data_IF_072137093312
#
_entry.id   IF_072137093312
#
_cell.length_a   1.000
_cell.length_b   1.000
_cell.length_c   1.000
_cell.angle_alpha   90.00
_cell.angle_beta   90.00
_cell.angle_gamma   90.00
#
_symmetry.space_group_name_H-M   'P 1'
#
loop_
_entity.id
_entity.type
_entity.pdbx_description
1 polymer ?
#
# COMPACT_ATOMS: atom_id res chain seq x y z
N UNK A 1 2.65 -29.74 -7.97
CA UNK A 1 1.43 -28.90 -7.92
C UNK A 1 1.99 -27.60 -7.55
N UNK A 2 3.07 -27.61 -6.52
CA UNK A 2 3.74 -26.28 -6.56
C UNK A 2 4.30 -25.07 -7.72
N UNK A 3 4.87 -25.54 -8.66
CA UNK A 3 5.39 -24.97 -10.13
C UNK A 3 3.80 -24.13 -10.46
N UNK A 4 2.56 -24.63 -10.71
CA UNK A 4 1.88 -24.03 -10.92
C UNK A 4 1.10 -22.85 -10.39
N UNK A 5 1.14 -23.52 -9.46
CA UNK A 5 0.89 -21.87 -8.35
C UNK A 5 1.95 -20.90 -8.17
N UNK A 6 3.65 -21.02 -8.39
CA UNK A 6 4.61 -20.31 -8.27
C UNK A 6 3.68 -19.30 -9.69
N UNK A 7 3.73 -20.07 -11.31
CA UNK A 7 3.44 -19.23 -12.44
C UNK A 7 2.02 -18.55 -12.54
N UNK A 8 1.11 -19.34 -11.87
CA UNK A 8 0.11 -17.95 -11.61
C UNK A 8 0.42 -17.01 -10.51
N UNK A 9 1.12 -17.14 -9.38
CA UNK A 9 1.64 -15.62 -8.63
C UNK A 9 2.56 -14.93 -9.49
N UNK A 10 3.87 -15.76 -10.96
CA UNK A 10 4.17 -14.70 -11.32
C UNK A 10 3.45 -13.93 -12.28
N UNK A 11 2.24 -14.40 -12.76
CA UNK A 11 1.36 -14.07 -13.78
C UNK A 11 0.90 -12.98 -12.82
N UNK A 12 0.25 -13.05 -12.04
CA UNK A 12 -0.25 -12.27 -10.94
C UNK A 12 0.62 -11.20 -10.93
N UNK A 13 1.47 -11.12 -10.35
CA UNK A 13 2.76 -10.24 -9.77
C UNK A 13 3.30 -9.40 -11.10
N UNK A 14 3.39 -9.81 -12.31
CA UNK A 14 3.78 -8.88 -13.41
C UNK A 14 2.64 -8.32 -13.92
N UNK A 15 0.86 -9.12 -14.14
CA UNK A 15 0.03 -8.06 -14.37
C UNK A 15 0.18 -7.24 -13.42
N UNK A 16 0.02 -7.30 -11.95
CA UNK A 16 -0.22 -6.08 -11.16
C UNK A 16 1.34 -5.44 -11.74
N UNK A 17 2.63 -5.42 -11.40
CA UNK A 17 3.45 -4.42 -11.97
C UNK A 17 3.14 -4.12 -13.95
N UNK A 18 2.78 -4.50 -14.59
CA UNK A 18 2.13 -3.52 -15.85
C UNK A 18 0.74 -2.55 -15.30
N UNK A 19 -0.05 -2.85 -14.21
CA UNK A 19 -0.81 -2.32 -14.11
C UNK A 19 -0.45 -0.52 -13.56
N UNK A 20 0.64 -0.70 -12.65
CA UNK A 20 1.47 0.20 -12.07
C UNK A 20 1.48 1.43 -13.39
N UNK A 21 1.81 0.63 -14.27
CA UNK A 21 2.41 1.70 -15.89
C UNK A 21 1.91 3.16 -15.95
N UNK A 22 0.60 2.85 -15.86
CA UNK A 22 0.10 4.56 -15.98
C UNK A 22 0.38 5.65 -14.60
N UNK A 23 0.54 4.79 -13.54
CA UNK A 23 0.93 5.79 -12.91
C UNK A 23 2.56 6.31 -12.73
N UNK A 24 3.58 5.13 -12.73
CA UNK A 24 4.76 5.09 -12.76
C UNK A 24 4.95 6.71 -14.40
N UNK A 25 4.39 6.40 -15.60
CA UNK A 25 4.14 7.29 -16.82
C UNK A 25 4.27 8.67 -15.89
N UNK A 26 3.00 8.78 -15.15
CA UNK A 26 2.42 9.99 -14.56
C UNK A 26 3.74 10.46 -14.23
N UNK A 27 4.39 10.02 -13.21
CA UNK A 27 4.83 9.87 -12.04
C UNK A 27 6.38 10.76 -13.02
N UNK A 28 6.59 9.79 -13.98
CA UNK A 28 8.19 10.29 -14.73
C UNK A 28 7.54 11.59 -15.38
N UNK A 29 6.45 12.04 -15.73
CA UNK A 29 6.33 13.13 -16.33
C UNK A 29 6.71 14.84 -15.31
N UNK A 30 6.46 14.06 -14.27
CA UNK A 30 6.72 15.07 -12.72
C UNK A 30 7.90 15.41 -12.48
N UNK A 31 8.58 14.05 -12.35
CA UNK A 31 10.53 14.17 -11.90
C UNK A 31 10.46 12.20 -11.72
N UNK A 32 11.56 11.75 -12.05
CA UNK A 32 11.62 10.61 -12.11
C UNK A 32 12.02 10.56 -11.11
N UNK A 33 13.03 11.13 -10.31
CA UNK A 33 13.75 10.97 -9.05
C UNK A 33 13.07 10.36 -8.33
N UNK A 34 11.31 10.82 -8.03
CA UNK A 34 10.02 10.23 -7.15
C UNK A 34 10.11 9.01 -6.87
N UNK A 35 10.19 8.07 -7.86
CA UNK A 35 10.25 6.84 -7.80
C UNK A 35 11.05 5.88 -6.77
N UNK A 36 12.27 6.40 -7.24
CA UNK A 36 13.74 5.75 -6.49
C UNK A 36 13.22 6.47 -5.30
N UNK A 37 12.70 7.23 -4.56
CA UNK A 37 12.88 8.03 -3.51
C UNK A 37 11.49 7.06 -2.62
N UNK A 38 10.39 6.89 -3.48
CA UNK A 38 9.15 6.17 -3.21
C UNK A 38 9.93 4.65 -2.66
N UNK A 39 10.50 4.20 -3.63
CA UNK A 39 11.23 2.79 -3.47
C UNK A 39 11.94 2.65 -2.25
N UNK A 40 12.81 3.60 -1.80
CA UNK A 40 13.32 3.53 -0.88
C UNK A 40 12.82 3.50 0.55
N UNK A 41 11.57 4.57 0.30
CA UNK A 41 10.56 5.23 1.52
C UNK A 41 9.64 4.39 2.31
N UNK A 42 9.38 2.99 0.70
CA UNK A 42 8.33 1.98 1.27
C UNK A 42 9.33 0.95 1.65
N UNK A 43 10.46 0.34 1.33
CA UNK A 43 11.42 -0.50 1.78
C UNK A 43 11.76 -0.23 3.44
N UNK A 44 12.14 0.98 3.82
CA UNK A 44 12.28 1.42 5.21
C UNK A 44 10.67 0.92 5.95
N UNK A 45 10.00 1.83 5.68
CA UNK A 45 8.32 1.59 6.48
C UNK A 45 7.89 0.15 6.06
N UNK A 46 8.46 -0.37 5.12
CA UNK A 46 7.80 -1.97 5.41
C UNK A 46 8.76 -2.39 6.40
N UNK A 47 10.25 -2.51 6.45
CA UNK A 47 11.22 -3.14 7.20
C UNK A 47 10.47 -2.74 8.53
N UNK A 48 10.69 -1.42 9.10
CA UNK A 48 10.52 -0.67 9.90
C UNK A 48 9.17 -1.27 11.01
N UNK A 49 8.08 -1.56 9.77
CA UNK A 49 6.73 -2.10 10.29
C UNK A 49 6.40 -3.61 10.50
N UNK A 50 7.46 -4.16 9.64
CA UNK A 50 7.59 -5.68 10.05
C UNK A 50 8.31 -6.50 10.94
N UNK A 51 9.10 -5.52 11.45
CA UNK A 51 10.22 -5.68 12.90
C UNK A 51 9.57 -5.37 13.75
N UNK A 52 8.66 -4.49 13.80
CA UNK A 52 7.54 -3.60 14.81
C UNK A 52 6.93 -5.16 14.87
N UNK A 53 6.38 -5.65 14.66
CA UNK A 53 5.04 -6.58 14.23
C UNK A 53 5.90 -8.01 15.00
N UNK A 54 7.24 -8.42 14.11
CA UNK A 54 7.84 -9.28 15.04
C UNK A 54 8.34 -9.10 16.61
N UNK A 55 8.26 -7.86 16.99
CA UNK A 55 8.83 -7.77 18.34
C UNK A 55 7.19 -7.80 18.95
N UNK A 56 6.63 -7.03 18.74
CA UNK A 56 5.06 -6.89 19.52
C UNK A 56 4.47 -8.57 19.65
N UNK A 57 3.69 -8.19 21.07
CA UNK A 57 2.87 -9.34 21.58
C UNK A 57 1.78 -10.14 20.74
N UNK A 58 1.67 -11.17 20.67
CA UNK A 58 1.33 -11.96 19.98
C UNK A 58 -0.24 -12.69 20.22
N UNK A 59 -1.13 -12.09 18.71
CA UNK A 59 -2.12 -11.54 18.88
C UNK A 59 -3.23 -10.01 18.51
N UNK A 60 -2.20 -9.33 19.63
CA UNK A 60 -2.77 -7.60 19.53
C UNK A 60 -2.75 -7.04 18.43
N UNK A 61 -2.25 -7.20 17.32
CA UNK A 61 -2.74 -6.81 15.59
C UNK A 61 -4.02 -7.11 15.01
N UNK A 62 -3.99 -8.83 15.49
CA UNK A 62 -5.03 -9.18 14.80
C UNK A 62 -6.21 -8.75 15.23
N UNK A 63 -6.79 -8.45 16.75
CA UNK A 63 -7.75 -7.45 17.17
C UNK A 63 -7.74 -6.26 16.73
N UNK A 64 -6.79 -5.78 15.67
CA UNK A 64 -6.74 -4.31 14.76
C UNK A 64 -7.10 -4.56 13.78
N UNK A 65 -7.43 -5.70 12.92
CA UNK A 65 -7.87 -6.06 11.82
C UNK A 65 -9.31 -5.51 11.25
N UNK A 66 -10.38 -5.81 12.74
CA UNK A 66 -11.36 -4.87 12.06
C UNK A 66 -11.66 -3.40 11.99
N UNK A 67 -10.65 -2.71 12.95
CA UNK A 67 -10.61 -1.13 12.51
C UNK A 67 -9.49 -1.38 11.22
N UNK A 68 -8.88 -2.28 10.76
CA UNK A 68 -8.60 -1.69 9.45
C UNK A 68 -9.44 -2.00 8.15
N UNK A 69 -10.07 -3.03 8.19
CA UNK A 69 -10.82 -3.09 7.81
C UNK A 69 -12.18 -2.23 7.75
N UNK A 70 -12.55 -1.86 8.97
CA UNK A 70 -13.60 -0.44 8.56
C UNK A 70 -13.00 0.66 8.32
N UNK A 71 -11.59 1.15 8.22
CA UNK A 71 -10.80 1.81 7.50
C UNK A 71 -10.64 1.97 5.93
N UNK A 72 -10.68 0.99 5.68
CA UNK A 72 -9.75 0.43 4.04
C UNK A 72 -11.54 0.71 3.22
N UNK A 73 -12.97 0.38 3.88
CA UNK A 73 -14.24 0.64 3.43
C UNK A 73 -14.43 1.78 3.77
N UNK A 74 -14.46 2.65 4.49
CA UNK A 74 -14.40 4.60 4.33
C UNK A 74 -13.95 4.81 3.71
N UNK A 75 -12.48 4.19 3.15
CA UNK A 75 -11.42 5.19 2.23
C UNK A 75 -12.47 4.93 0.93
N UNK A 76 -12.69 3.35 0.57
CA UNK A 76 -13.59 3.28 -0.74
C UNK A 76 -14.36 3.89 -1.08
N UNK A 77 -15.45 3.81 0.19
CA UNK A 77 -16.55 4.53 -0.23
C UNK A 77 -16.65 5.73 -0.38
N UNK A 78 -15.75 6.88 -0.18
CA UNK A 78 -15.33 7.41 0.25
C UNK A 78 -14.88 7.80 -1.63
N UNK A 79 -14.07 7.31 -2.01
CA UNK A 79 -13.13 7.50 -2.99
C UNK A 79 -14.02 7.23 -4.74
N UNK A 80 -15.53 6.21 -3.97
CA UNK A 80 -16.77 5.90 -5.06
C UNK A 80 -17.41 7.27 -4.91
N UNK A 81 -17.37 7.66 -3.48
CA UNK A 81 -18.45 9.47 -3.23
C UNK A 81 -17.67 10.43 -4.48
N UNK A 82 -16.27 10.64 -4.25
CA UNK A 82 -15.83 11.79 -5.12
C UNK A 82 -16.16 11.55 -6.39
N UNK A 83 -15.81 10.31 -7.12
CA UNK A 83 -15.77 9.65 -8.66
C UNK A 83 -17.59 9.70 -9.05
N UNK A 84 -18.28 10.19 -8.75
CA UNK A 84 -19.86 10.11 -8.56
C UNK A 84 -20.14 11.65 -8.38
N UNK A 85 -20.14 11.99 -7.46
CA UNK A 85 -19.68 13.28 -7.29
C UNK A 85 -18.70 14.49 -7.49
N UNK A 86 -18.48 15.02 -8.50
CA UNK A 86 -17.97 15.72 -9.33
C UNK A 86 -17.88 17.29 -8.43
N UNK A 87 -17.26 17.06 -7.06
CA UNK A 87 -17.16 18.05 -5.81
C UNK A 87 -15.81 18.72 -6.38
N UNK A 88 -15.85 19.53 -7.39
CA UNK A 88 -14.29 20.38 -7.74
C UNK A 88 -13.80 20.81 -6.49
N UNK A 89 -14.56 21.44 -5.25
CA UNK A 89 -14.16 22.34 -4.37
C UNK A 89 -13.22 21.86 -3.23
N UNK A 90 -14.11 20.64 -3.04
CA UNK A 90 -13.89 20.02 -1.57
C UNK A 90 -12.57 18.99 -1.59
N UNK A 91 -11.76 18.43 -2.92
CA UNK A 91 -11.30 17.48 -3.46
C UNK A 91 -9.80 17.77 -2.97
N UNK A 92 -9.67 19.48 -2.85
CA UNK A 92 -7.82 20.10 -2.94
C UNK A 92 -7.79 19.79 -1.43
N UNK A 93 -8.50 20.09 -0.40
CA UNK A 93 -8.07 20.02 1.48
C UNK A 93 -8.64 18.79 1.63
N UNK A 94 -9.61 18.61 1.50
CA UNK A 94 -9.33 16.02 1.69
C UNK A 94 -8.21 15.53 0.89
N UNK A 95 -8.03 15.92 0.00
CA UNK A 95 -6.95 15.31 -0.52
C UNK A 95 -5.71 14.95 0.63
N UNK A 96 -5.04 15.75 1.12
CA UNK A 96 -4.03 15.80 1.76
C UNK A 96 -3.87 14.43 2.66
N UNK A 97 -5.22 14.82 3.42
CA UNK A 97 -5.57 13.86 5.06
C UNK A 97 -5.38 12.64 4.16
N UNK A 98 -6.26 12.90 3.23
CA UNK A 98 -6.67 11.37 2.94
C UNK A 98 -5.68 10.40 2.20
N UNK A 99 -4.63 11.22 1.94
CA UNK A 99 -3.29 10.21 1.02
C UNK A 99 -2.65 9.96 2.83
N UNK A 100 -2.51 10.75 3.52
CA UNK A 100 -1.37 10.47 4.48
C UNK A 100 -2.32 9.14 5.36
N UNK A 101 -3.93 9.37 5.42
CA UNK A 101 -4.72 8.45 5.78
C UNK A 101 -4.58 6.94 5.64
N UNK A 102 -4.44 7.38 3.99
CA UNK A 102 -4.31 6.04 3.33
C UNK A 102 -2.99 5.26 3.80
N UNK A 103 -1.82 6.12 3.84
CA UNK A 103 -0.53 5.57 4.00
C UNK A 103 -0.23 5.00 5.46
N UNK A 104 -1.09 5.87 6.14
CA UNK A 104 -1.75 5.19 7.63
C UNK A 104 -1.78 3.79 7.99
N UNK A 105 -3.24 3.65 6.83
CA UNK A 105 -3.78 2.38 7.13
C UNK A 105 -3.25 1.16 6.26
N UNK A 106 -2.11 1.61 4.82
CA UNK A 106 -1.55 0.74 4.59
C UNK A 106 -0.39 0.25 5.46
N UNK A 107 0.36 0.90 6.13
CA UNK A 107 0.81 0.75 7.14
C UNK A 107 0.99 -0.48 8.35
N UNK A 108 -0.70 -0.10 8.86
CA UNK A 108 -1.52 -1.10 9.22
C UNK A 108 -1.29 -2.57 8.73
N UNK A 109 -1.70 -2.54 7.35
CA UNK A 109 -1.86 -3.90 6.58
C UNK A 109 -0.96 -4.48 6.99
N UNK A 110 0.59 -3.90 6.74
CA UNK A 110 1.51 -4.66 6.83
C UNK A 110 1.48 -5.34 8.38
N UNK A 111 1.20 -4.41 9.09
CA UNK A 111 1.58 -4.89 10.77
C UNK A 111 0.68 -6.54 10.87
N UNK A 112 -0.66 -6.02 10.42
CA UNK A 112 -1.72 -7.22 10.29
C UNK A 112 -1.53 -8.69 9.56
N UNK A 113 -0.90 -8.35 8.54
CA UNK A 113 -0.43 -9.20 7.44
C UNK A 113 0.73 -10.08 8.03
N UNK A 114 1.55 -9.46 8.49
CA UNK A 114 2.62 -9.98 9.36
C UNK A 114 2.53 -10.57 10.59
N UNK A 115 1.65 -10.32 11.37
CA UNK A 115 1.25 -11.23 12.21
C UNK A 115 0.38 -12.18 12.23
N UNK A 116 -0.57 -12.06 11.13
CA UNK A 116 -1.28 -13.06 10.62
C UNK A 116 -0.78 -14.37 9.67
N UNK A 117 0.30 -14.01 9.06
CA UNK A 117 1.58 -14.66 8.95
C UNK A 117 2.15 -15.99 10.06
N UNK A 118 2.52 -14.73 10.90
CA UNK A 118 3.31 -15.69 12.40
C UNK A 118 1.95 -16.74 12.77
N UNK A 119 0.91 -16.43 12.98
CA UNK A 119 -0.31 -16.83 13.65
C UNK A 119 -0.64 -18.17 12.95
N UNK A 120 -0.32 -18.29 11.67
CA UNK A 120 -0.81 -19.42 10.66
C UNK A 120 0.59 -19.92 10.64
N UNK A 121 1.69 -19.66 10.60
CA UNK A 121 2.62 -20.67 10.88
C UNK A 121 3.12 -21.54 12.23
N UNK A 122 2.08 -20.56 12.86
CA UNK A 122 2.33 -21.40 14.33
C UNK A 122 0.98 -22.27 14.22
N UNK A 123 0.03 -21.97 13.60
CA UNK A 123 -0.96 -23.24 13.66
C UNK A 123 -0.39 -24.08 12.92
N UNK A 124 0.43 -24.34 11.95
CA UNK A 124 1.31 -25.83 11.72
C UNK A 124 0.52 -25.54 9.93
N UNK A 125 0.49 -24.24 9.32
CA UNK A 125 0.46 -23.30 7.91
C UNK A 125 1.55 -23.25 7.07
N UNK A 126 2.26 -23.85 6.39
CA UNK A 126 3.09 -23.93 5.70
C UNK A 126 3.29 -23.72 4.48
N UNK A 127 2.19 -22.87 3.50
CA UNK A 127 2.26 -22.38 2.58
C UNK A 127 2.65 -20.29 2.40
N UNK A 128 4.24 -21.04 2.70
CA UNK A 128 4.98 -19.80 2.74
C UNK A 128 4.50 -18.76 1.05
N UNK A 129 4.37 -19.81 -0.12
CA UNK A 129 4.05 -19.41 -1.25
C UNK A 129 3.02 -18.02 -1.42
N UNK A 130 1.89 -18.42 -0.43
CA UNK A 130 1.05 -17.55 -0.34
C UNK A 130 0.68 -16.05 0.62
N UNK A 131 1.57 -16.46 1.73
CA UNK A 131 2.50 -15.68 2.38
C UNK A 131 3.32 -14.94 2.32
N UNK A 132 4.14 -15.21 1.25
CA UNK A 132 5.11 -14.30 0.34
C UNK A 132 4.22 -13.51 -0.83
N UNK A 133 3.39 -13.74 -0.79
CA UNK A 133 2.34 -12.86 -2.21
C UNK A 133 1.38 -11.53 -1.19
N UNK A 134 0.69 -12.08 0.22
CA UNK A 134 0.26 -11.29 0.65
C UNK A 134 1.23 -9.92 1.12
N UNK A 135 2.31 -10.50 1.66
CA UNK A 135 3.25 -9.61 1.92
C UNK A 135 3.53 -8.23 0.38
N UNK A 136 3.88 -9.19 -0.84
CA UNK A 136 4.42 -8.51 -1.96
C UNK A 136 3.46 -7.32 -2.50
N UNK A 137 1.74 -7.98 -2.31
CA UNK A 137 1.02 -7.11 -2.12
C UNK A 137 0.49 -6.08 -1.07
N UNK A 138 1.43 -5.73 -0.21
CA UNK A 138 1.24 -5.04 0.79
C UNK A 138 2.76 -3.93 0.48
N UNK A 139 3.52 -4.35 -0.60
CA UNK A 139 4.63 -3.59 -0.57
C UNK A 139 4.19 -2.72 -2.29
N UNK A 140 3.92 -3.27 -2.68
CA UNK A 140 3.40 -3.28 -3.72
C UNK A 140 2.30 -1.78 -3.63
N UNK A 141 1.42 -2.25 -2.69
CA UNK A 141 0.43 -0.79 -2.82
C UNK A 141 0.74 0.28 -1.91
N UNK A 142 1.71 0.26 -0.74
CA UNK A 142 2.14 1.10 -0.21
C UNK A 142 3.10 2.05 -1.41
N UNK A 143 4.12 1.23 -2.03
CA UNK A 143 4.40 1.71 -3.18
C UNK A 143 4.06 2.74 -4.22
N UNK A 144 2.91 2.12 -4.69
CA UNK A 144 1.84 3.03 -5.69
C UNK A 144 1.46 4.61 -4.68
N UNK A 145 1.14 4.13 -3.55
CA UNK A 145 0.31 5.51 -2.83
C UNK A 145 1.88 6.34 -2.43
N UNK A 146 2.69 5.93 -1.96
CA UNK A 146 3.73 6.85 -1.71
C UNK A 146 4.15 7.32 -3.00
N UNK A 147 4.03 7.01 -3.84
CA UNK A 147 5.20 7.20 -5.36
C UNK A 147 3.97 8.29 -5.59
N UNK A 148 2.71 8.28 -5.34
CA UNK A 148 1.46 9.15 -5.82
C UNK A 148 1.66 10.20 -5.39
N UNK A 149 1.76 10.32 -3.87
CA UNK A 149 2.25 11.02 -2.92
C UNK A 149 2.80 12.54 -2.98
N UNK A 150 4.23 11.54 -3.49
CA UNK A 150 5.31 12.42 -3.49
C UNK A 150 5.46 13.14 -4.62
N UNK A 151 5.12 12.47 -5.90
CA UNK A 151 4.31 13.07 -7.17
C UNK A 151 3.09 14.58 -7.01
N UNK A 152 2.20 14.48 -6.43
CA UNK A 152 1.41 15.35 -5.79
C UNK A 152 2.30 16.54 -5.32
N UNK A 153 3.11 16.12 -4.02
CA UNK A 153 3.99 17.14 -3.25
C UNK A 153 4.79 18.06 -4.42
N UNK A 154 5.12 17.33 -4.96
CA UNK A 154 6.35 18.31 -5.97
C UNK A 154 5.51 18.69 -7.48
N UNK A 155 3.97 18.48 -7.51
CA UNK A 155 3.50 19.56 -8.32
C UNK A 155 3.22 20.60 -8.05
N UNK A 156 2.36 21.04 -6.71
CA UNK A 156 2.37 21.84 -5.48
C UNK A 156 3.24 23.08 -5.38
N UNK A 157 4.56 21.87 -4.86
CA UNK A 157 5.80 23.41 -4.85
C UNK A 157 5.74 23.78 -6.04
N UNK A 158 5.81 23.17 -7.23
CA UNK A 158 6.32 23.66 -8.72
C UNK A 158 5.16 25.40 -8.55
N UNK A 159 3.75 24.69 -8.35
CA UNK A 159 2.99 25.69 -8.70
C UNK A 159 2.90 27.50 -7.54
N UNK A 160 3.46 27.06 -6.02
CA UNK A 160 3.64 27.75 -5.59
C UNK A 160 4.67 28.90 -5.46
N UNK A 161 5.59 28.59 -6.55
CA UNK A 161 7.32 29.04 -7.14
C UNK A 161 6.83 29.50 -8.61
N UNK A 162 5.43 29.98 -9.03
CA UNK A 162 4.86 30.15 -9.95
C UNK A 162 4.30 31.53 -9.52
#
# INVERSE_FOLDING_TARGET
>A
MEKKRLAILSAFAFLTGVGLGPAMDYVISVNPSIIVTAFIGTSAIFVCFTLSALYAQRRSYLFLGGNLMSGLSILLLFSFHLTVFKGAFMLFKCCEAHMYIALAIMCGFVLFDTQLIIEKAEMGDKDYIWHCVDLFLDFVTIFRKLMILLAMNEKDKKKEKK
#
